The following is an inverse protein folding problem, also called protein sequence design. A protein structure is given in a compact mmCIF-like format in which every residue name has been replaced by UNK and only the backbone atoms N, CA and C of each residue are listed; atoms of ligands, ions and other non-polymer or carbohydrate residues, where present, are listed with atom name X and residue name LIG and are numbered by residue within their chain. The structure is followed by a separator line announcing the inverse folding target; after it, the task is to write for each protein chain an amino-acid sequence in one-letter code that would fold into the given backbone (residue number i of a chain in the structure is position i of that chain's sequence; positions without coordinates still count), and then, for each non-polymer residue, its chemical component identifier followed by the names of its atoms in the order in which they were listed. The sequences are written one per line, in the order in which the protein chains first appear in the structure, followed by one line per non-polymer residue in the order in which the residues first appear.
data_IF_421058831219
#
_entry.id   IF_421058831219
#
_cell.length_a   1.000
_cell.length_b   1.000
_cell.length_c   1.000
_cell.angle_alpha   90.00
_cell.angle_beta   90.00
_cell.angle_gamma   90.00
#
_symmetry.space_group_name_H-M   'P 1'
#
loop_
_entity.id
_entity.type
_entity.pdbx_description
1 polymer ?
#
# COMPACT_ATOMS: atom_id res chain seq x y z
N UNK A 1 14.14 -2.40 14.56
CA UNK A 1 12.90 -1.68 14.25
C UNK A 1 13.03 0.02 14.57
N UNK A 2 13.56 0.72 13.58
CA UNK A 2 13.65 2.44 13.89
C UNK A 2 11.69 2.91 14.75
N UNK A 3 11.98 3.32 15.66
CA UNK A 3 10.66 4.12 16.25
C UNK A 3 10.03 5.39 15.41
N UNK A 4 8.53 4.61 15.36
CA UNK A 4 7.84 5.82 13.97
C UNK A 4 8.02 6.97 14.62
N UNK A 5 8.46 8.04 14.43
CA UNK A 5 8.36 9.38 14.88
C UNK A 5 6.94 10.37 14.45
N UNK A 6 6.70 11.42 15.70
CA UNK A 6 5.30 11.90 15.33
C UNK A 6 5.89 12.82 13.83
N UNK A 7 5.45 12.78 12.49
CA UNK A 7 5.72 14.04 11.78
C UNK A 7 5.01 15.30 11.91
N UNK A 8 5.27 16.28 11.65
CA UNK A 8 4.77 18.00 11.58
C UNK A 8 3.46 17.94 11.55
N UNK A 9 2.34 18.06 12.06
CA UNK A 9 0.97 17.97 11.63
C UNK A 9 0.75 19.07 10.48
N UNK A 10 2.06 20.22 10.08
CA UNK A 10 1.89 21.29 8.85
C UNK A 10 2.37 20.21 7.58
N UNK A 11 2.80 18.84 7.95
CA UNK A 11 3.26 18.65 6.77
C UNK A 11 1.78 17.26 6.36
N UNK A 12 1.26 17.01 7.39
CA UNK A 12 -0.12 16.31 7.20
C UNK A 12 -1.33 16.62 6.59
N UNK A 13 -1.10 18.09 7.07
CA UNK A 13 -2.05 19.11 6.82
C UNK A 13 -2.03 19.55 5.24
N UNK A 14 -0.26 19.68 4.50
CA UNK A 14 -0.26 19.85 3.23
C UNK A 14 -0.35 19.07 2.59
N UNK A 15 0.02 17.52 3.08
CA UNK A 15 -0.13 16.50 2.05
C UNK A 15 -1.80 16.14 1.84
N UNK A 16 -2.43 16.48 2.40
CA UNK A 16 -3.99 17.09 1.35
C UNK A 16 -3.99 17.54 0.27
N UNK A 17 -3.26 18.36 0.00
CA UNK A 17 -3.81 18.90 -1.06
C UNK A 17 -2.27 18.37 -2.45
N UNK A 18 -1.43 17.37 -1.61
CA UNK A 18 -0.66 16.74 -2.74
C UNK A 18 -1.14 16.20 -4.06
N UNK A 19 -2.42 15.74 -3.76
CA UNK A 19 -2.87 15.14 -5.59
C UNK A 19 -3.28 16.05 -6.31
N UNK A 20 -4.24 17.24 -6.11
CA UNK A 20 -4.21 17.89 -6.67
C UNK A 20 -3.25 18.90 -7.70
N UNK A 21 -2.35 19.20 -6.76
CA UNK A 21 -0.71 19.94 -6.96
C UNK A 21 -0.20 18.84 -8.02
N UNK A 22 -0.52 17.63 -7.77
CA UNK A 22 -0.08 16.45 -8.61
C UNK A 22 -0.16 16.51 -9.93
N UNK A 23 -1.62 16.40 -9.61
CA UNK A 23 -2.29 16.21 -11.10
C UNK A 23 -2.28 17.56 -12.07
N UNK A 24 -1.68 18.49 -11.52
CA UNK A 24 -2.00 19.83 -11.78
C UNK A 24 -0.35 20.12 -12.89
N UNK A 25 0.71 19.46 -11.90
CA UNK A 25 1.88 19.31 -12.19
C UNK A 25 2.24 18.47 -13.43
N UNK A 26 1.57 17.06 -13.31
CA UNK A 26 1.53 16.70 -14.48
C UNK A 26 0.89 16.61 -15.80
N UNK A 27 -0.18 17.66 -15.48
CA UNK A 27 -0.54 18.01 -16.76
C UNK A 27 0.29 19.30 -17.30
N UNK A 28 1.05 19.75 -16.37
CA UNK A 28 1.44 21.39 -16.83
C UNK A 28 2.80 20.88 -17.54
N UNK A 29 3.40 19.86 -16.85
CA UNK A 29 4.68 19.19 -17.46
C UNK A 29 4.63 18.52 -18.68
N UNK A 30 3.08 17.61 -18.78
CA UNK A 30 3.19 17.30 -20.30
C UNK A 30 2.51 18.23 -21.59
N UNK A 31 2.59 19.29 -20.98
CA UNK A 31 1.67 20.56 -21.82
C UNK A 31 2.49 21.42 -22.57
N UNK A 32 3.46 21.29 -21.67
CA UNK A 32 4.78 22.22 -21.58
C UNK A 32 5.95 21.77 -22.16
N UNK A 33 6.13 20.79 -21.56
CA UNK A 33 7.94 19.67 -21.98
C UNK A 33 7.70 18.49 -22.38
N UNK A 34 6.88 17.53 -22.32
CA UNK A 34 6.83 16.11 -22.60
C UNK A 34 5.64 15.53 -22.24
N UNK A 35 5.13 14.66 -23.17
CA UNK A 35 3.95 13.62 -22.41
C UNK A 35 4.52 12.87 -21.14
N UNK A 36 5.91 12.22 -22.09
CA UNK A 36 6.35 10.79 -21.22
C UNK A 36 7.26 11.38 -19.61
N UNK A 37 7.47 12.60 -19.84
CA UNK A 37 7.96 13.63 -18.39
C UNK A 37 6.91 13.09 -17.50
N UNK A 38 5.54 13.63 -18.14
CA UNK A 38 4.42 13.00 -17.03
C UNK A 38 4.03 12.05 -16.47
N UNK A 39 4.06 10.88 -17.75
CA UNK A 39 3.95 9.68 -17.09
C UNK A 39 5.05 9.27 -16.58
N UNK A 40 6.47 9.11 -16.52
CA UNK A 40 7.82 9.31 -15.81
C UNK A 40 7.51 9.59 -14.31
N UNK A 41 6.87 10.92 -13.92
CA UNK A 41 6.25 11.37 -12.57
C UNK A 41 5.47 10.65 -12.27
N UNK A 42 4.47 10.55 -12.88
CA UNK A 42 3.15 9.53 -12.16
C UNK A 42 3.74 8.73 -11.32
N UNK A 43 4.30 7.91 -11.94
CA UNK A 43 5.28 6.37 -11.21
C UNK A 43 5.88 6.58 -10.17
N UNK A 44 7.17 7.55 -10.78
CA UNK A 44 8.21 7.67 -9.31
C UNK A 44 7.88 8.80 -8.53
N UNK A 45 7.52 10.09 -8.60
CA UNK A 45 7.47 10.88 -7.63
C UNK A 45 7.25 10.34 -6.12
N UNK A 46 5.64 10.03 -6.57
CA UNK A 46 5.15 9.12 -5.53
C UNK A 46 5.97 8.39 -4.20
N UNK A 47 6.20 7.62 -4.69
CA UNK A 47 7.03 6.19 -4.01
C UNK A 47 8.87 7.22 -3.98
N UNK A 48 9.43 7.73 -4.56
CA UNK A 48 10.36 8.58 -4.26
C UNK A 48 10.01 9.68 -2.58
N UNK A 49 9.04 10.46 -3.22
CA UNK A 49 8.76 11.52 -2.06
C UNK A 49 8.34 10.14 -0.47
N UNK A 50 7.67 9.17 -0.85
CA UNK A 50 7.76 8.35 0.34
C UNK A 50 9.30 7.56 0.37
N UNK A 51 10.05 7.39 0.23
CA UNK A 51 10.84 6.67 0.36
C UNK A 51 11.78 8.02 1.37
N UNK A 52 11.76 9.49 1.06
CA UNK A 52 12.13 10.36 1.95
C UNK A 52 11.63 10.27 3.47
N UNK A 53 9.97 10.51 3.14
CA UNK A 53 9.46 10.43 4.11
C UNK A 53 9.57 9.55 5.22
N UNK A 54 9.65 8.31 4.66
CA UNK A 54 9.91 7.33 5.75
C UNK A 54 11.71 7.20 6.26
N UNK A 55 12.61 7.36 5.55
CA UNK A 55 13.77 7.83 5.81
C UNK A 55 13.82 8.60 7.12
N UNK A 56 13.20 9.20 6.92
CA UNK A 56 13.12 10.54 8.51
C UNK A 56 11.92 10.44 9.55
N UNK A 57 11.05 10.04 9.51
CA UNK A 57 10.00 10.10 10.21
C UNK A 57 9.81 7.95 10.83
N UNK A 58 10.13 7.33 10.07
CA UNK A 58 10.07 5.56 10.01
C UNK A 58 8.86 5.51 8.98
N UNK A 59 8.64 4.17 9.53
CA UNK A 59 7.30 3.42 9.03
C UNK A 59 6.37 3.32 9.77
N UNK A 60 5.19 3.76 9.46
CA UNK A 60 3.88 4.23 10.61
C UNK A 60 3.27 2.29 10.80
N UNK A 61 4.06 1.77 11.89
CA UNK A 61 3.06 1.17 12.71
C UNK A 61 2.46 1.09 14.14
N UNK A 62 1.38 0.01 14.19
CA UNK A 62 0.51 0.34 15.87
C UNK A 62 -0.11 1.14 15.57
N UNK A 63 -0.87 1.58 16.90
CA UNK A 63 -2.14 2.07 16.92
C UNK A 63 -1.84 3.93 17.05
N UNK A 64 -2.72 4.25 16.62
CA UNK A 64 -2.22 6.13 16.35
C UNK A 64 -4.03 6.51 16.23
N UNK A 65 -4.27 7.41 16.75
CA UNK A 65 -4.98 8.37 16.78
C UNK A 65 -5.18 9.51 15.69
N UNK A 66 -6.38 9.34 14.55
CA UNK A 66 -6.48 10.38 13.90
C UNK A 66 -7.70 11.60 13.89
N UNK A 67 -7.45 12.59 13.50
CA UNK A 67 -8.25 13.99 13.50
C UNK A 67 -7.66 14.95 13.89
N UNK A 68 -9.24 15.99 13.50
CA UNK A 68 -8.30 17.03 13.50
C UNK A 68 -8.10 17.89 15.39
N UNK A 69 -8.41 17.23 15.89
CA UNK A 69 -8.17 17.47 17.49
C UNK A 69 -6.67 16.24 17.90
N UNK A 70 -5.68 16.19 16.74
CA UNK A 70 -4.13 15.15 17.61
C UNK A 70 -3.39 16.22 17.21
N UNK A 71 -2.09 16.59 18.43
CA UNK A 71 -1.56 17.06 18.21
C UNK A 71 -0.53 17.15 17.18
N UNK A 72 -0.05 15.85 17.23
CA UNK A 72 1.01 15.02 15.78
C UNK A 72 0.12 14.68 14.96
N UNK A 73 0.87 15.09 14.04
CA UNK A 73 0.57 14.36 12.25
C UNK A 73 1.26 13.04 12.53
N UNK A 74 0.06 12.20 11.01
CA UNK A 74 0.40 10.70 11.32
C UNK A 74 0.99 10.61 9.94
N UNK A 75 2.49 9.65 10.13
CA UNK A 75 3.06 9.25 8.49
C UNK A 75 2.37 8.58 7.60
N UNK A 76 1.35 8.00 8.31
CA UNK A 76 0.36 6.70 7.37
C UNK A 76 -0.68 8.02 6.71
N UNK A 77 -1.41 8.93 6.74
CA UNK A 77 -1.52 9.78 6.21
C UNK A 77 -1.23 10.53 4.71
N UNK A 78 -0.21 10.87 5.27
CA UNK A 78 1.13 11.27 4.25
C UNK A 78 1.52 10.40 3.16
N UNK A 79 1.78 8.99 3.88
CA UNK A 79 1.72 8.04 2.73
C UNK A 79 0.05 7.45 2.01
N UNK A 80 -1.02 8.02 2.98
CA UNK A 80 -2.19 7.52 1.77
C UNK A 80 -2.86 8.53 1.16
N UNK A 81 -2.39 9.77 0.84
CA UNK A 81 -2.24 11.18 0.30
C UNK A 81 -1.87 10.65 -1.20
N UNK A 82 0.06 10.20 -0.72
CA UNK A 82 0.87 9.88 -1.93
C UNK A 82 0.00 8.93 -2.84
N UNK A 83 -0.30 8.25 -1.80
CA UNK A 83 -0.83 7.00 -3.30
C UNK A 83 -2.43 7.11 -3.54
N UNK A 84 -2.92 8.57 -3.13
CA UNK A 84 -4.70 8.83 -3.08
C UNK A 84 -4.37 8.38 -5.24
N UNK A 85 -3.96 8.56 -5.78
CA UNK A 85 -4.10 8.62 -6.91
C UNK A 85 -4.14 7.46 -7.77
N UNK A 86 -3.67 6.64 -7.32
CA UNK A 86 -3.68 5.25 -7.69
C UNK A 86 -4.97 4.63 -7.27
N UNK A 87 -4.95 4.83 -5.36
CA UNK A 87 -5.95 4.26 -4.91
C UNK A 87 -7.35 4.52 -5.20
N UNK A 88 -7.48 6.22 -5.93
CA UNK A 88 -8.86 6.69 -6.39
C UNK A 88 -8.92 5.46 -7.99
N UNK A 89 -7.90 6.11 -8.77
CA UNK A 89 -8.17 5.24 -10.39
C UNK A 89 -7.11 3.81 -9.90
N UNK A 90 -7.84 2.52 -10.37
CA UNK A 90 -6.95 1.35 -10.03
C UNK A 90 -6.56 1.01 -11.47
N UNK A 91 -6.67 1.87 -12.67
CA UNK A 91 -6.36 1.63 -14.54
C UNK A 91 -5.22 1.86 -14.38
N UNK A 92 -4.05 2.78 -13.43
CA UNK A 92 -3.27 2.98 -13.20
C UNK A 92 -2.26 2.06 -13.09
N UNK A 93 -2.69 0.94 -11.88
CA UNK A 93 -1.88 0.03 -11.65
C UNK A 93 -2.25 -1.16 -12.28
N UNK A 94 -3.13 -1.61 -12.92
CA UNK A 94 -3.71 -2.39 -14.19
C UNK A 94 -2.74 -2.72 -15.19
N UNK A 95 -2.70 -1.21 -15.74
CA UNK A 95 -1.61 -1.00 -16.43
C UNK A 95 -0.05 -1.11 -16.20
N UNK A 96 0.26 -1.57 -15.67
CA UNK A 96 1.95 -1.94 -14.76
C UNK A 96 1.58 -3.66 -14.28
N UNK A 97 0.65 -4.07 -14.25
CA UNK A 97 0.13 -5.74 -13.92
C UNK A 97 0.37 -6.42 -15.56
N UNK A 98 -0.03 -5.80 -16.50
CA UNK A 98 -0.17 -6.31 -17.94
C UNK A 98 1.37 -6.03 -18.18
N UNK A 99 2.51 -5.91 -17.38
CA UNK A 99 4.06 -5.89 -17.96
C UNK A 99 4.61 -6.63 -16.76
N UNK A 100 4.93 -7.86 -17.48
CA UNK A 100 5.84 -8.65 -16.43
C UNK A 100 6.48 -8.39 -15.68
N UNK A 101 6.14 -8.82 -14.81
CA UNK A 101 6.92 -7.69 -12.95
C UNK A 101 7.11 -6.40 -12.50
N UNK A 102 6.29 -5.72 -13.45
CA UNK A 102 6.51 -4.40 -13.17
C UNK A 102 5.91 -3.66 -12.15
N UNK A 103 4.51 -4.45 -12.01
CA UNK A 103 3.71 -4.37 -10.84
C UNK A 103 4.33 -4.37 -9.54
N UNK A 104 5.12 -5.65 -9.38
CA UNK A 104 6.49 -6.31 -8.55
C UNK A 104 7.52 -5.30 -8.49
N UNK A 105 7.90 -4.57 -9.27
CA UNK A 105 9.11 -3.66 -8.97
C UNK A 105 8.64 -2.21 -8.50
N UNK A 106 7.75 -2.00 -9.13
CA UNK A 106 6.58 -0.65 -8.59
C UNK A 106 6.27 -0.52 -6.50
N UNK A 107 5.84 -1.55 -6.27
CA UNK A 107 5.29 -1.85 -5.10
C UNK A 107 6.97 -1.98 -4.40
N UNK A 108 8.00 -2.82 -4.74
CA UNK A 108 9.60 -2.80 -4.28
C UNK A 108 10.01 -0.71 -4.30
N UNK A 109 10.05 -0.54 -5.13
CA UNK A 109 9.87 0.82 -5.26
C UNK A 109 8.85 1.72 -3.98
N UNK A 110 7.83 1.74 -3.72
CA UNK A 110 7.25 2.35 -2.06
C UNK A 110 7.53 1.61 -0.94
N UNK A 111 8.43 0.08 -1.32
CA UNK A 111 9.47 -0.26 -0.13
C UNK A 111 8.55 -1.23 0.33
N UNK A 112 7.56 -1.95 -0.30
CA UNK A 112 7.43 -3.70 -0.12
C UNK A 112 8.92 -4.67 -0.19
N UNK A 113 8.37 -5.26 0.11
CA UNK A 113 9.80 -6.83 0.02
C UNK A 113 8.64 -7.59 -1.07
N UNK A 114 8.96 -8.01 -2.67
CA UNK A 114 8.20 -8.93 -2.84
C UNK A 114 9.32 -9.64 -3.61
N UNK A 115 8.96 -10.99 -3.57
CA UNK A 115 10.21 -11.84 -3.99
C UNK A 115 9.83 -12.30 -5.74
N UNK A 116 10.28 -13.34 -6.00
CA UNK A 116 10.30 -13.41 -7.78
C UNK A 116 9.24 -14.66 -8.04
N UNK A 117 8.85 -14.12 -9.53
CA UNK A 117 7.74 -14.67 -10.14
C UNK A 117 6.57 -14.29 -8.88
N UNK A 118 6.18 -13.86 -8.83
CA UNK A 118 4.73 -13.59 -8.24
C UNK A 118 3.68 -12.88 -9.46
N UNK A 119 2.92 -13.94 -9.80
CA UNK A 119 1.75 -13.35 -10.58
C UNK A 119 0.58 -12.74 -10.32
N UNK A 120 0.26 -11.64 -10.40
CA UNK A 120 -0.73 -10.16 -10.26
C UNK A 120 -1.94 -10.68 -10.91
N UNK A 121 -3.13 -10.68 -11.07
CA UNK A 121 -4.18 -10.95 -11.48
C UNK A 121 -4.77 -9.62 -11.32
N UNK A 122 -5.98 -9.04 -12.37
CA UNK A 122 -6.72 -7.93 -12.54
C UNK A 122 -7.73 -7.85 -11.06
N UNK A 123 -7.73 -6.56 -11.16
CA UNK A 123 -8.44 -5.95 -9.90
C UNK A 123 -7.50 -6.35 -8.52
N UNK A 124 -6.68 -6.96 -8.39
CA UNK A 124 -6.32 -6.93 -6.88
C UNK A 124 -5.45 -5.80 -6.72
N UNK A 125 -5.66 -5.46 -5.24
CA UNK A 125 -5.68 -3.91 -4.68
C UNK A 125 -4.58 -4.31 -3.54
N UNK A 126 -3.46 -3.54 -3.59
CA UNK A 126 -2.52 -3.51 -2.14
C UNK A 126 -2.80 -1.90 -2.29
N UNK A 127 -2.95 -2.07 -0.77
CA UNK A 127 -3.79 -0.15 -0.13
C UNK A 127 -2.28 0.33 0.42
N UNK A 128 -1.79 -0.66 1.28
CA UNK A 128 -0.82 -0.06 2.36
C UNK A 128 0.50 -0.68 1.53
N UNK A 129 0.97 -0.52 0.24
CA UNK A 129 1.88 -1.02 -0.50
C UNK A 129 3.06 -1.06 0.45
N UNK A 130 3.48 0.10 1.14
CA UNK A 130 4.82 0.28 2.40
C UNK A 130 4.93 -0.96 2.91
N UNK A 131 3.78 -1.47 3.81
CA UNK A 131 3.31 -2.43 4.36
C UNK A 131 3.36 -4.24 4.23
N UNK A 132 3.51 -4.18 2.72
CA UNK A 132 3.71 -5.63 2.45
C UNK A 132 4.84 -6.50 2.56
N UNK A 133 5.08 -7.72 3.01
CA UNK A 133 6.21 -8.57 2.79
C UNK A 133 5.84 -9.33 2.13
N UNK A 134 6.47 -10.36 0.93
CA UNK A 134 5.70 -11.36 -0.13
C UNK A 134 7.14 -11.91 -0.42
N UNK A 135 6.31 -13.27 -0.72
CA UNK A 135 8.05 -14.80 -0.97
C UNK A 135 7.71 -14.41 -2.43
N UNK A 136 8.51 -15.38 -2.81
CA UNK A 136 8.59 -15.79 -4.50
C UNK A 136 7.41 -16.72 -4.16
N UNK A 137 7.01 -16.86 -6.15
CA UNK A 137 6.25 -17.97 -6.67
C UNK A 137 4.40 -17.61 -5.94
N UNK A 138 4.07 -16.87 -5.81
CA UNK A 138 2.59 -16.37 -5.30
C UNK A 138 1.55 -15.78 -6.10
N UNK A 139 0.88 -16.76 -6.32
CA UNK A 139 -0.53 -16.52 -7.19
C UNK A 139 -1.15 -15.64 -6.59
N UNK A 140 -1.99 -14.29 -6.67
CA UNK A 140 -3.08 -13.02 -6.10
C UNK A 140 -3.81 -13.73 -7.10
N UNK A 141 -5.08 -14.16 -6.81
CA UNK A 141 -6.26 -14.06 -7.68
C UNK A 141 -6.99 -12.72 -8.05
N UNK A 142 -7.98 -12.69 -8.78
CA UNK A 142 -8.90 -11.29 -8.82
C UNK A 142 -9.33 -10.95 -7.59
N UNK A 143 -9.73 -10.09 -7.98
CA UNK A 143 -10.24 -9.18 -6.69
C UNK A 143 -9.98 -9.28 -5.43
N UNK A 144 -8.68 -9.84 -5.05
CA UNK A 144 -8.28 -10.13 -4.05
C UNK A 144 -7.42 -8.15 -3.16
N UNK A 145 -8.10 -8.33 -2.14
CA UNK A 145 -7.41 -7.17 -1.45
C UNK A 145 -6.72 -7.19 -0.35
N UNK A 146 -5.54 -6.29 0.48
CA UNK A 146 -4.40 -6.67 0.58
C UNK A 146 -4.27 -5.07 1.76
N UNK A 147 -4.73 -5.23 2.85
CA UNK A 147 -4.29 -3.77 3.34
C UNK A 147 -3.37 -4.24 4.95
N UNK A 148 -2.85 -3.23 5.07
CA UNK A 148 -1.93 -3.23 6.25
C UNK A 148 -2.77 -2.01 7.08
N UNK A 149 -3.69 -1.45 6.79
CA UNK A 149 -4.60 -0.71 7.77
C UNK A 149 -5.67 -0.76 8.51
N UNK A 150 -6.80 -0.79 9.83
CA UNK A 150 -8.27 -0.26 9.99
C UNK A 150 -8.08 0.45 10.31
N UNK A 151 -9.52 1.15 10.76
CA UNK A 151 -9.77 2.38 10.96
C UNK A 151 -10.98 2.15 12.08
N UNK A 152 -11.25 2.11 13.07
CA UNK A 152 -12.12 2.11 13.73
C UNK A 152 -12.68 3.39 14.80
N UNK A 153 -13.80 3.74 14.52
CA UNK A 153 -14.40 4.63 15.33
C UNK A 153 -14.73 4.53 17.09
N UNK A 154 -14.03 5.10 17.95
CA UNK A 154 -13.98 5.64 19.40
C UNK A 154 -14.29 6.53 19.70
N UNK A 155 -15.35 6.69 20.30
CA UNK A 155 -16.09 8.63 20.49
C UNK A 155 -16.17 9.37 19.39
N UNK A 156 -14.80 10.69 20.19
CA UNK A 156 -15.14 11.27 18.95
C UNK A 156 -13.88 11.71 18.19
N UNK A 157 -13.10 10.03 18.13
CA UNK A 157 -11.44 10.09 17.33
C UNK A 157 -12.09 9.02 16.31
N UNK A 158 -11.11 8.78 15.75
CA UNK A 158 -10.67 7.60 14.66
C UNK A 158 -9.57 6.91 15.33
N UNK A 159 -9.76 5.52 15.96
CA UNK A 159 -8.40 4.83 15.93
C UNK A 159 -7.48 4.11 14.66
N UNK A 160 -6.27 4.84 14.44
CA UNK A 160 -5.88 3.88 12.92
C UNK A 160 -5.33 2.73 13.96
N UNK A 161 -5.13 1.45 13.04
CA UNK A 161 -3.93 0.15 13.77
C UNK A 161 -3.74 0.11 12.12
N UNK A 162 -2.29 -0.34 12.25
CA UNK A 162 -1.37 -0.23 10.81
C UNK A 162 -0.54 -1.49 11.37
N UNK A 163 -0.22 -2.92 10.35
CA UNK A 163 0.36 -3.24 11.23
C UNK A 163 0.61 -3.98 9.59
N UNK A 164 1.88 -4.40 8.99
CA UNK A 164 2.32 -5.06 8.18
C UNK A 164 2.01 -6.65 7.94
N UNK A 165 1.99 -6.88 6.34
CA UNK A 165 1.17 -8.23 5.89
C UNK A 165 2.43 -9.10 5.56
N UNK A 166 2.34 -10.18 6.08
CA UNK A 166 3.02 -11.09 5.66
C UNK A 166 2.71 -12.36 4.91
N UNK A 167 3.06 -12.72 3.62
CA UNK A 167 2.46 -13.84 2.24
C UNK A 167 4.12 -14.48 2.51
N UNK A 168 4.20 -15.88 2.81
CA UNK A 168 5.05 -16.65 2.20
C UNK A 168 5.33 -16.84 1.00
N UNK A 169 6.48 -18.02 0.52
CA UNK A 169 6.97 -18.55 -0.91
C UNK A 169 5.57 -19.46 -1.10
N UNK A 170 5.61 -19.93 -2.76
CA UNK A 170 4.68 -20.74 -2.84
C UNK A 170 2.74 -20.34 -2.36
N UNK A 171 2.46 -19.75 -2.01
CA UNK A 171 1.22 -19.00 -1.54
C UNK A 171 0.26 -18.91 -3.01
N UNK A 172 -0.92 -19.30 -2.76
CA UNK A 172 -2.09 -19.23 -3.73
C UNK A 172 -3.17 -18.80 -2.73
N UNK A 173 -3.43 -16.94 -3.16
CA UNK A 173 -4.85 -16.75 -2.63
C UNK A 173 -5.50 -16.81 -4.44
N UNK A 174 -6.78 -17.67 -4.03
CA UNK A 174 -8.37 -17.49 -4.89
C UNK A 174 -8.28 -16.59 -5.46
N UNK A 175 -9.59 -16.19 -5.77
CA UNK A 175 -10.67 -15.52 -6.27
C UNK A 175 -11.19 -14.50 -4.98
N UNK A 176 -10.76 -13.54 -4.74
CA UNK A 176 -11.70 -12.44 -3.88
C UNK A 176 -11.12 -12.48 -2.34
N UNK A 177 -9.97 -13.08 -2.49
CA UNK A 177 -8.76 -13.02 -0.80
C UNK A 177 -9.11 -11.91 -0.06
N UNK A 178 -8.96 -11.38 1.45
CA UNK A 178 -8.96 -10.53 1.88
C UNK A 178 -7.85 -10.57 3.00
N UNK A 179 -6.93 -10.11 3.04
CA UNK A 179 -5.73 -10.22 4.10
C UNK A 179 -5.79 -8.77 4.44
N UNK A 180 -5.85 -8.75 6.04
CA UNK A 180 -6.21 -8.13 6.86
C UNK A 180 -4.16 -7.25 7.55
N UNK A 181 -5.00 -6.46 7.88
CA UNK A 181 -3.63 -5.88 8.98
C UNK A 181 -3.32 -6.83 9.91
N UNK A 182 -1.75 -6.99 9.95
CA UNK A 182 -0.75 -8.08 10.83
C UNK A 182 -1.09 -9.52 10.49
N UNK A 183 -1.73 -9.71 9.19
CA UNK A 183 -2.39 -11.27 8.85
C UNK A 183 -0.79 -11.83 8.50
N UNK A 184 -0.75 -12.91 8.59
CA UNK A 184 0.62 -13.68 7.69
C UNK A 184 -0.32 -15.02 7.34
N UNK A 185 -0.18 -15.23 6.07
CA UNK A 185 0.06 -16.60 5.19
C UNK A 185 0.92 -17.37 5.31
N UNK A 186 1.37 -18.00 5.64
CA UNK A 186 2.38 -19.38 5.82
C UNK A 186 2.63 -19.97 4.09
N UNK A 187 3.44 -20.16 3.69
CA UNK A 187 4.67 -20.91 2.81
C UNK A 187 3.75 -21.80 2.38
N UNK A 188 3.25 -21.71 0.64
CA UNK A 188 2.62 -22.78 0.58
C UNK A 188 1.15 -23.46 0.82
N UNK A 189 1.06 -22.38 1.68
CA UNK A 189 -0.97 -21.64 1.66
C UNK A 189 -1.45 -21.60 0.60
N UNK A 190 -2.45 -22.42 0.49
CA UNK A 190 -3.74 -21.95 -0.29
C UNK A 190 -4.81 -21.52 0.28
N UNK A 191 -5.14 -20.42 0.29
CA UNK A 191 -6.50 -19.22 0.17
C UNK A 191 -7.77 -19.53 -0.47
N UNK A 192 -9.21 -20.49 -0.06
CA UNK A 192 -9.42 -20.43 -1.28
C UNK A 192 -10.69 -19.20 -1.29
N UNK A 193 -11.31 -18.98 -2.38
CA UNK A 193 -11.94 -17.85 -3.10
C UNK A 193 -13.20 -17.21 -1.67
N UNK A 194 -12.93 -16.72 -1.97
CA UNK A 194 -14.08 -15.50 -0.84
C UNK A 194 -13.57 -15.36 1.04
N UNK A 195 -12.68 -16.14 0.90
CA UNK A 195 -12.22 -16.32 2.32
C UNK A 195 -11.38 -15.03 2.96
N UNK A 196 -11.22 -14.69 4.21
CA UNK A 196 -10.20 -13.55 4.84
C UNK A 196 -9.74 -14.01 6.13
N UNK A 197 -8.19 -13.27 5.89
CA UNK A 197 -7.31 -13.66 6.70
C UNK A 197 -7.26 -12.34 7.51
N UNK A 198 -8.18 -12.83 8.74
CA UNK A 198 -7.97 -12.06 10.21
C UNK A 198 -6.85 -10.55 10.43
N UNK A 199 -7.34 -9.87 11.15
CA UNK A 199 -6.03 -9.03 11.78
C UNK A 199 -5.23 -9.73 12.64
N UNK A 200 -4.27 -10.01 12.60
CA UNK A 200 -3.04 -10.78 13.17
C UNK A 200 -3.25 -12.11 13.32
N UNK A 201 -4.29 -12.80 12.35
CA UNK A 201 -3.81 -14.54 12.00
C UNK A 201 -3.14 -14.88 11.52
N UNK A 202 -2.73 -15.45 11.45
CA UNK A 202 -2.04 -16.53 10.81
C UNK A 202 -2.48 -17.70 10.02
N UNK A 203 -2.59 -18.15 8.94
CA UNK A 203 -3.11 -18.99 8.16
C UNK A 203 -2.38 -20.22 7.51
N UNK A 204 -2.22 -20.99 8.44
CA UNK A 204 -1.42 -22.17 7.68
C UNK A 204 -2.59 -23.12 6.80
N UNK A 205 -2.02 -23.49 6.10
CA UNK A 205 -3.18 -24.67 5.38
C UNK A 205 -4.75 -25.40 5.56
N UNK A 206 -5.50 -24.48 4.19
CA UNK A 206 -6.66 -25.12 4.23
C UNK A 206 -5.90 -26.51 3.67
N UNK A 207 -6.19 -27.74 4.15
CA UNK A 207 -6.01 -28.88 3.59
C UNK A 207 -6.59 -29.49 2.01
N UNK A 208 -5.78 -29.25 1.23
CA UNK A 208 -6.16 -30.12 -0.34
C UNK A 208 -4.56 -30.71 -0.46
#
# INVERSE_FOLDING_TARGET
MSKTKSIPKIIEKLSKFYTLAFIVEIILLSYYIHPLLGVVLLYLQPPIIWRVVKAIWGQPEGISYLGTKTKDGNPWFVAFHLQQLFNSFHFFEQILILLPGAYSAWLRLWGSEIGNKVNWTPECRVVDRTHLKMGSRVLIGNHSYIAAHAIKKRGDKYLLYVKGVEIGDDVVLAYRVTIAPGAKVSAGSFIEAGKAVYPNQTSDNGDE
#
